data_IF_885345838629
#
_entry.id   IF_885345838629
#
_cell.length_a   1.000
_cell.length_b   1.000
_cell.length_c   1.000
_cell.angle_alpha   90.00
_cell.angle_beta   90.00
_cell.angle_gamma   90.00
#
_symmetry.space_group_name_H-M   'P 1'
#
loop_
_entity.id
_entity.type
_entity.pdbx_description
1 polymer ?
#
# COMPACT_ATOMS: atom_id res chain seq x y z
N UNK A 1 -14.22 -25.92 -23.57
CA UNK A 1 -14.02 -24.66 -23.65
C UNK A 1 -13.99 -24.15 -24.81
N UNK A 2 -14.71 -22.81 -24.55
CA UNK A 2 -15.00 -22.01 -25.63
C UNK A 2 -14.09 -21.43 -26.78
N UNK A 3 -14.65 -20.87 -27.62
CA UNK A 3 -13.60 -20.20 -28.19
C UNK A 3 -12.74 -18.90 -28.02
N UNK A 4 -13.95 -17.67 -27.07
CA UNK A 4 -13.25 -16.78 -26.22
C UNK A 4 -12.08 -17.48 -25.23
N UNK A 5 -11.90 -18.64 -24.52
CA UNK A 5 -11.10 -18.71 -23.61
C UNK A 5 -9.30 -19.52 -24.67
N UNK A 6 -9.74 -19.79 -25.43
CA UNK A 6 -8.56 -20.49 -26.09
C UNK A 6 -7.96 -19.17 -26.94
N UNK A 7 -9.02 -18.19 -27.34
CA UNK A 7 -7.59 -16.74 -27.68
C UNK A 7 -7.39 -16.22 -27.08
N UNK A 8 -8.57 -16.26 -25.52
CA UNK A 8 -7.69 -15.72 -24.79
C UNK A 8 -5.93 -15.91 -24.04
N UNK A 9 -6.20 -17.61 -23.97
CA UNK A 9 -4.62 -18.44 -23.98
C UNK A 9 -4.00 -18.04 -24.59
N UNK A 10 -4.59 -17.77 -26.06
CA UNK A 10 -3.10 -17.55 -27.10
C UNK A 10 -3.06 -16.23 -26.70
N UNK A 11 -3.56 -15.29 -26.51
CA UNK A 11 -3.10 -14.17 -26.47
C UNK A 11 -1.88 -13.94 -25.39
N UNK A 12 -2.30 -14.48 -24.33
CA UNK A 12 -1.81 -14.83 -22.89
C UNK A 12 -0.20 -15.54 -23.12
N UNK A 13 -0.46 -16.52 -23.72
CA UNK A 13 1.15 -17.54 -24.38
C UNK A 13 1.61 -16.56 -25.16
N UNK A 14 1.64 -15.85 -26.35
CA UNK A 14 1.79 -14.88 -26.76
C UNK A 14 2.77 -13.67 -25.87
N UNK A 15 2.10 -13.18 -25.00
CA UNK A 15 2.83 -12.02 -24.17
C UNK A 15 4.14 -12.90 -23.61
N UNK A 16 4.39 -13.98 -22.60
CA UNK A 16 5.24 -14.69 -22.57
C UNK A 16 6.14 -14.96 -23.37
N UNK A 17 5.64 -15.26 -24.64
CA UNK A 17 7.16 -15.61 -25.55
C UNK A 17 7.62 -14.09 -25.87
N UNK A 18 6.64 -13.03 -25.65
CA UNK A 18 7.16 -11.61 -26.26
C UNK A 18 8.00 -11.20 -25.45
N UNK A 19 7.72 -11.78 -24.02
CA UNK A 19 8.71 -11.14 -22.80
C UNK A 19 10.07 -11.89 -22.86
N UNK A 20 9.98 -13.32 -23.65
CA UNK A 20 11.31 -14.11 -23.13
C UNK A 20 11.62 -14.23 -21.71
N UNK A 21 12.78 -12.65 -21.32
CA UNK A 21 12.48 -13.45 -19.87
C UNK A 21 12.67 -11.48 -19.08
N UNK A 22 11.63 -11.57 -18.14
CA UNK A 22 11.71 -10.45 -17.54
C UNK A 22 11.56 -10.77 -15.89
N UNK A 23 12.64 -9.99 -15.00
CA UNK A 23 12.95 -10.16 -13.95
C UNK A 23 11.08 -9.64 -12.97
N UNK A 24 11.13 -11.00 -12.28
CA UNK A 24 9.64 -10.90 -11.50
C UNK A 24 8.64 -10.87 -12.14
N UNK A 25 8.66 -11.79 -13.60
CA UNK A 25 7.58 -12.59 -14.06
C UNK A 25 7.91 -13.48 -14.23
N UNK A 26 6.57 -14.25 -13.52
CA UNK A 26 6.21 -15.80 -13.58
C UNK A 26 7.00 -16.09 -15.01
N UNK A 27 8.12 -17.02 -14.83
CA UNK A 27 8.41 -17.79 -16.48
C UNK A 27 7.31 -19.25 -16.08
N UNK A 28 6.29 -19.37 -17.40
CA UNK A 28 5.87 -21.07 -17.60
C UNK A 28 6.53 -21.67 -18.03
N UNK A 29 6.45 -22.95 -17.74
CA UNK A 29 7.09 -24.65 -17.78
C UNK A 29 6.94 -24.48 -19.44
N UNK A 30 5.58 -24.51 -20.06
CA UNK A 30 5.03 -24.71 -21.08
C UNK A 30 4.18 -23.73 -21.77
N UNK A 31 4.57 -23.36 -22.85
CA UNK A 31 2.51 -22.77 -23.32
C UNK A 31 2.35 -23.59 -24.78
N UNK A 32 1.26 -23.42 -24.87
CA UNK A 32 0.55 -24.06 -25.65
C UNK A 32 -0.92 -23.40 -26.13
N UNK A 33 -1.43 -23.21 -27.30
CA UNK A 33 -2.81 -22.47 -27.78
C UNK A 33 -3.74 -23.03 -26.79
N UNK A 34 -3.90 -24.33 -26.31
CA UNK A 34 -4.81 -24.35 -25.44
C UNK A 34 -4.46 -24.67 -23.30
N UNK A 35 -3.67 -24.74 -23.40
CA UNK A 35 -3.24 -24.98 -21.57
C UNK A 35 -1.62 -23.98 -22.10
N UNK A 36 -1.49 -22.96 -20.71
CA UNK A 36 -0.28 -22.83 -19.87
C UNK A 36 0.07 -23.30 -18.40
N UNK A 37 1.19 -23.68 -18.56
CA UNK A 37 1.72 -24.78 -17.19
C UNK A 37 2.58 -23.68 -16.55
N UNK A 38 2.14 -23.25 -15.56
CA UNK A 38 3.15 -22.37 -14.63
C UNK A 38 3.93 -23.18 -13.60
N UNK A 39 4.64 -22.44 -12.63
CA UNK A 39 5.45 -23.43 -11.74
C UNK A 39 4.64 -22.61 -10.48
N UNK A 40 4.59 -24.01 -9.30
CA UNK A 40 3.41 -23.66 -8.23
C UNK A 40 4.43 -22.83 -7.23
N UNK A 41 3.70 -21.67 -7.11
CA UNK A 41 4.39 -21.11 -5.58
C UNK A 41 3.39 -21.37 -4.95
N UNK A 42 4.33 -22.01 -3.78
CA UNK A 42 3.44 -22.46 -2.42
C UNK A 42 2.86 -20.96 -1.09
N UNK A 43 3.27 -20.10 -1.69
CA UNK A 43 3.42 -18.92 -1.00
C UNK A 43 2.01 -18.07 -1.50
N UNK A 44 1.46 -18.47 -2.37
CA UNK A 44 0.33 -17.94 -3.19
C UNK A 44 0.28 -16.47 -3.76
N UNK A 45 -0.71 -16.08 -3.89
CA UNK A 45 -0.85 -14.62 -4.17
C UNK A 45 -0.65 -13.43 -3.05
N UNK A 46 -0.37 -12.30 -3.40
CA UNK A 46 -0.22 -11.21 -2.24
C UNK A 46 -1.23 -10.64 -1.35
N UNK A 47 -2.66 -10.85 -2.78
CA UNK A 47 -4.23 -10.92 -1.61
C UNK A 47 -4.35 -12.02 -0.49
N UNK A 48 -3.45 -12.92 -0.24
CA UNK A 48 -3.45 -13.12 0.67
C UNK A 48 -3.40 -12.91 1.99
N UNK A 49 -2.01 -12.25 1.62
CA UNK A 49 -1.48 -11.15 2.77
C UNK A 49 -2.55 -10.33 3.18
N UNK A 50 -3.05 -10.48 4.54
CA UNK A 50 -3.64 -9.31 5.24
C UNK A 50 -2.86 -8.04 5.06
N UNK A 51 -3.01 -6.91 5.49
CA UNK A 51 -2.02 -5.55 6.22
C UNK A 51 -1.92 -5.60 7.82
N UNK A 52 -2.89 -6.61 8.27
CA UNK A 52 -2.60 -6.44 10.05
C UNK A 52 -1.58 -7.63 10.54
N UNK A 53 -1.54 -8.88 9.58
CA UNK A 53 -0.46 -9.97 9.46
C UNK A 53 0.96 -9.80 8.87
N UNK A 54 1.05 -8.33 8.25
CA UNK A 54 2.25 -8.28 7.70
C UNK A 54 2.65 -6.85 8.20
N UNK A 55 4.32 -6.76 8.15
CA UNK A 55 4.84 -5.20 8.95
C UNK A 55 5.05 -4.30 7.67
N UNK A 56 5.36 -3.06 8.17
CA UNK A 56 5.32 -2.44 6.65
C UNK A 56 6.67 -2.31 6.41
N UNK A 57 7.39 -2.45 6.63
CA UNK A 57 8.80 -2.52 5.55
C UNK A 57 8.78 -4.09 4.44
N UNK A 58 7.82 -5.17 4.89
CA UNK A 58 7.53 -5.88 4.14
C UNK A 58 6.65 -5.45 2.97
N UNK A 59 5.82 -4.85 3.76
CA UNK A 59 4.38 -4.40 2.76
C UNK A 59 5.52 -3.19 1.47
N UNK A 60 5.69 -2.23 2.14
CA UNK A 60 7.05 -1.16 1.35
C UNK A 60 7.56 -2.28 0.22
N UNK A 61 8.51 -3.37 0.62
CA UNK A 61 9.20 -4.26 0.08
C UNK A 61 8.32 -4.80 -1.50
N UNK A 62 7.91 -5.06 -1.12
CA UNK A 62 6.63 -5.80 -2.41
C UNK A 62 6.19 -4.65 -3.00
N UNK A 63 5.50 -3.43 -2.83
CA UNK A 63 5.18 -2.34 -3.88
C UNK A 63 6.04 -1.87 -4.39
N UNK A 64 7.37 -1.64 -3.97
CA UNK A 64 8.97 -1.10 -4.67
C UNK A 64 8.67 -2.53 -5.64
N UNK A 65 9.15 -3.79 -5.35
CA UNK A 65 9.00 -4.48 -6.43
C UNK A 65 8.08 -5.02 -7.74
N UNK A 66 7.26 -4.88 -6.96
CA UNK A 66 5.87 -4.33 -8.31
C UNK A 66 6.03 -3.61 -8.71
N UNK A 67 6.34 -2.39 -8.21
CA UNK A 67 6.49 -1.29 -9.32
C UNK A 67 7.35 -1.23 -10.53
N UNK A 68 8.56 -2.33 -9.71
CA UNK A 68 10.00 -2.39 -10.81
C UNK A 68 9.44 -3.06 -11.76
N UNK A 69 8.41 -4.20 -11.61
CA UNK A 69 8.51 -5.34 -12.24
C UNK A 69 7.09 -4.61 -13.58
N UNK A 70 6.33 -3.91 -13.17
CA UNK A 70 5.69 -3.34 -14.02
C UNK A 70 6.23 -2.26 -14.90
N UNK A 71 7.37 -1.55 -14.49
CA UNK A 71 8.30 -0.72 -15.26
C UNK A 71 8.58 -1.45 -16.57
N UNK A 72 9.87 -2.81 -16.32
CA UNK A 72 10.11 -3.44 -16.70
C UNK A 72 9.17 -4.20 -17.81
N UNK A 73 7.78 -4.59 -17.87
CA UNK A 73 6.95 -4.92 -18.23
C UNK A 73 6.92 -3.62 -19.26
N UNK A 74 6.29 -2.43 -18.82
CA UNK A 74 6.49 -1.81 -19.50
C UNK A 74 7.41 -1.19 -20.47
N UNK A 75 9.00 -1.50 -20.29
CA UNK A 75 10.23 -1.14 -21.76
C UNK A 75 10.00 -2.57 -22.10
N UNK A 76 9.19 -3.50 -22.44
CA UNK A 76 8.79 -4.49 -23.20
C UNK A 76 7.74 -4.01 -23.82
N UNK A 77 7.13 -2.99 -24.22
CA UNK A 77 5.89 -2.73 -24.28
C UNK A 77 4.54 -3.36 -24.26
N UNK A 78 4.59 -3.70 -23.41
CA UNK A 78 3.36 -4.29 -22.86
C UNK A 78 2.35 -3.59 -21.93
N UNK A 79 1.28 -3.50 -21.56
CA UNK A 79 0.69 -2.47 -20.99
C UNK A 79 -0.10 -3.75 -20.38
N UNK A 80 -0.45 -4.19 -18.78
CA UNK A 80 -1.00 -5.10 -18.27
C UNK A 80 -2.40 -5.21 -18.05
N UNK A 81 -3.01 -4.00 -18.06
CA UNK A 81 -4.57 -3.88 -17.68
C UNK A 81 -4.85 -4.62 -16.33
N UNK A 82 -4.34 -5.60 -16.25
CA UNK A 82 -5.21 -5.58 -14.41
C UNK A 82 -4.40 -6.14 -13.56
N UNK A 83 -3.77 -4.89 -13.23
CA UNK A 83 -2.50 -4.87 -11.74
C UNK A 83 -3.63 -5.04 -10.59
N UNK A 84 -3.45 -6.23 -9.79
CA UNK A 84 -3.86 -6.73 -8.82
C UNK A 84 -3.26 -7.65 -8.04
N UNK A 85 -3.69 -7.44 -6.70
CA UNK A 85 -2.96 -8.03 -5.64
C UNK A 85 -2.74 -9.75 -5.40
N UNK A 86 -3.64 -10.09 -6.14
CA UNK A 86 -4.22 -11.73 -6.90
C UNK A 86 -2.84 -12.17 -8.02
N UNK A 87 -2.55 -11.00 -8.93
CA UNK A 87 -2.05 -11.46 -9.48
C UNK A 87 0.01 -11.15 -9.45
N UNK A 88 0.32 -10.86 -8.16
CA UNK A 88 1.49 -11.16 -7.63
C UNK A 88 1.75 -12.03 -6.75
N UNK A 89 2.29 -13.16 -7.33
CA UNK A 89 2.71 -14.58 -5.99
C UNK A 89 4.08 -14.57 -5.46
N UNK A 90 3.68 -14.68 -4.30
CA UNK A 90 4.98 -15.54 -3.76
C UNK A 90 6.08 -16.29 -3.71
N UNK A 91 7.67 -15.87 -4.19
CA UNK A 91 8.46 -17.21 -4.04
C UNK A 91 8.83 -17.69 -2.77
N UNK A 92 9.77 -18.54 -2.39
CA UNK A 92 10.08 -18.87 -1.03
C UNK A 92 10.60 -17.78 -0.44
N UNK A 93 11.46 -16.93 -0.98
CA UNK A 93 11.89 -15.58 -0.47
C UNK A 93 10.65 -14.64 0.28
N UNK A 94 9.69 -14.43 -0.17
CA UNK A 94 8.56 -13.89 -0.10
C UNK A 94 8.63 -12.71 -1.70
N UNK A 95 9.14 -13.13 -2.34
CA UNK A 95 9.58 -11.93 -3.72
C UNK A 95 8.59 -12.26 -4.68
N UNK A 96 8.29 -11.24 -5.20
CA UNK A 96 7.05 -11.18 -6.42
C UNK A 96 7.42 -11.47 -7.41
N UNK A 97 6.32 -12.50 -7.91
CA UNK A 97 6.28 -13.09 -9.74
C UNK A 97 5.23 -12.68 -9.96
N UNK A 98 4.68 -11.70 -10.46
CA UNK A 98 3.61 -11.30 -11.55
C UNK A 98 3.30 -12.29 -12.44
N UNK A 99 2.22 -12.54 -12.17
CA UNK A 99 1.35 -13.32 -13.41
C UNK A 99 0.22 -12.99 -13.97
N UNK A 100 -0.44 -13.97 -15.01
CA UNK A 100 -1.34 -13.04 -15.73
C UNK A 100 -1.62 -12.38 -16.55
N UNK A 101 -1.38 -12.62 -17.53
CA UNK A 101 -1.36 -11.63 -18.75
C UNK A 101 -2.39 -11.71 -19.87
N UNK A 102 -3.50 -12.24 -19.13
CA UNK A 102 -4.93 -12.46 -20.46
C UNK A 102 -5.49 -10.76 -20.56
N UNK A 103 -5.55 -10.11 -19.68
CA UNK A 103 -5.98 -8.50 -20.25
C UNK A 103 -4.89 -7.57 -21.09
N UNK A 104 -3.78 -8.33 -20.74
CA UNK A 104 -2.53 -6.94 -21.54
C UNK A 104 -2.81 -6.61 -22.69
N UNK A 105 -2.07 -5.96 -23.00
CA UNK A 105 -1.74 -5.57 -24.51
C UNK A 105 -0.36 -5.09 -24.85
N UNK A 106 0.24 -5.65 -25.70
CA UNK A 106 1.15 -5.19 -26.68
C UNK A 106 0.80 -4.46 -27.46
N UNK A 107 2.15 -3.31 -27.23
CA UNK A 107 2.10 -2.00 -28.02
C UNK A 107 3.07 -2.25 -29.07
N UNK A 108 2.19 -2.37 -30.39
CA UNK A 108 3.42 -2.13 -31.37
C UNK A 108 4.30 -1.40 -31.95
N UNK A 109 5.65 -1.69 -32.14
CA UNK A 109 6.71 -1.05 -32.57
C UNK A 109 6.65 0.60 -33.48
N UNK A 110 5.57 0.52 -34.00
CA UNK A 110 5.20 1.88 -34.77
C UNK A 110 4.57 2.58 -33.95
N UNK A 111 3.80 2.07 -32.71
CA UNK A 111 3.19 3.35 -31.57
C UNK A 111 3.62 3.87 -30.92
N UNK A 112 3.57 5.14 -30.26
CA UNK A 112 4.00 5.75 -29.56
C UNK A 112 3.31 5.22 -27.99
N UNK A 113 4.42 4.19 -26.73
CA UNK A 113 3.59 3.70 -25.69
C UNK A 113 3.18 4.93 -24.91
N UNK A 114 4.06 5.89 -25.12
CA UNK A 114 3.64 6.81 -23.83
C UNK A 114 2.44 7.41 -23.89
N UNK A 115 1.48 7.73 -25.82
CA UNK A 115 0.42 8.40 -25.71
C UNK A 115 -0.57 7.13 -26.67
N UNK A 116 -0.16 5.95 -26.60
CA UNK A 116 -0.94 4.47 -26.80
C UNK A 116 -2.45 4.68 -26.01
N UNK A 117 -3.52 4.16 -26.50
CA UNK A 117 -4.82 3.86 -25.68
C UNK A 117 -5.12 2.94 -26.56
N UNK A 118 -5.07 1.62 -26.12
CA UNK A 118 -5.82 0.10 -26.43
C UNK A 118 -7.86 0.46 -26.81
N UNK A 119 -8.52 -0.20 -27.73
CA UNK A 119 -10.00 -0.11 -27.88
C UNK A 119 -10.30 -0.53 -26.45
N UNK A 120 -10.27 -1.04 -25.45
CA UNK A 120 -10.51 -1.09 -24.01
C UNK A 120 -9.93 -0.02 -23.13
N UNK A 121 -9.62 1.18 -23.77
CA UNK A 121 -9.16 1.77 -23.12
C UNK A 121 -7.94 1.87 -21.97
N UNK A 122 -6.87 1.14 -22.08
CA UNK A 122 -5.98 0.58 -21.65
C UNK A 122 -4.65 1.85 -22.23
N UNK A 123 -4.01 1.87 -20.83
CA UNK A 123 -3.41 3.19 -21.41
C UNK A 123 -1.97 3.04 -20.14
N UNK A 124 -0.42 3.34 -20.44
CA UNK A 124 0.56 3.21 -18.98
C UNK A 124 -0.36 3.99 -18.02
N UNK A 125 -1.25 5.07 -18.66
CA UNK A 125 -1.59 6.09 -16.95
C UNK A 125 -2.66 5.09 -16.47
N UNK A 126 -3.46 4.24 -17.50
CA UNK A 126 -4.49 3.09 -16.62
C UNK A 126 -3.51 2.70 -15.88
N UNK A 127 -2.34 1.81 -16.20
CA UNK A 127 -1.66 0.54 -15.08
C UNK A 127 -1.35 1.49 -13.73
N UNK A 128 -0.99 2.87 -14.36
CA UNK A 128 -0.59 3.62 -13.00
C UNK A 128 -1.28 3.87 -12.27
N UNK A 129 -2.43 3.50 -12.77
CA UNK A 129 -3.99 4.02 -11.69
C UNK A 129 -3.49 2.66 -11.06
N UNK A 130 -3.92 1.66 -11.32
CA UNK A 130 -4.28 0.76 -11.20
C UNK A 130 -3.33 0.24 -9.72
N UNK A 131 -1.87 0.09 -10.45
CA UNK A 131 -1.42 0.03 -9.43
C UNK A 131 -1.39 1.19 -8.43
N UNK A 132 -2.05 2.26 -8.22
CA UNK A 132 -2.22 2.98 -7.07
C UNK A 132 -3.23 2.42 -6.38
N UNK A 133 -4.36 1.73 -6.92
CA UNK A 133 -5.70 1.14 -5.83
C UNK A 133 -4.56 -0.22 -5.60
N UNK A 134 -3.65 -0.87 -6.28
CA UNK A 134 -3.41 -1.53 -5.31
C UNK A 134 -2.43 -1.37 -4.25
N UNK A 135 -1.48 -0.08 -4.55
CA UNK A 135 -0.89 0.43 -3.65
C UNK A 135 -2.09 0.67 -2.24
N UNK A 136 -3.01 1.19 -2.32
CA UNK A 136 -4.32 1.78 -1.38
C UNK A 136 -4.83 0.33 -1.13
N UNK A 137 -4.81 -0.57 -1.53
CA UNK A 137 -5.27 -2.15 -0.33
C UNK A 137 -4.11 -2.94 0.41
N UNK A 138 -2.85 -2.42 0.07
CA UNK A 138 -2.06 -2.55 0.59
C UNK A 138 -1.60 -2.08 2.10
N UNK A 139 -1.59 -0.85 1.76
CA UNK A 139 -1.54 -0.55 2.58
C UNK A 139 -2.00 0.07 3.87
N UNK A 140 -3.70 0.04 3.03
CA UNK A 140 -4.86 0.40 4.00
C UNK A 140 -5.92 -0.50 4.50
N UNK A 141 -5.67 -1.74 3.88
CA UNK A 141 -6.63 -3.46 3.45
C UNK A 141 -8.14 -2.32 3.22
N UNK A 142 -8.11 -0.98 2.64
CA UNK A 142 -9.27 -0.66 1.91
C UNK A 142 -9.36 -0.89 0.25
N UNK A 143 -10.64 -1.51 0.00
CA UNK A 143 -10.43 -1.24 -1.81
C UNK A 143 -10.84 -0.08 -1.96
N UNK A 144 -9.96 0.24 -3.41
CA UNK A 144 -10.86 1.81 -4.28
C UNK A 144 -9.96 1.65 -5.95
N UNK A 145 -10.84 0.89 -6.70
CA UNK A 145 -10.63 1.05 -7.92
C UNK A 145 -11.40 2.58 -8.64
N UNK A 146 -11.07 1.95 -9.86
CA UNK A 146 -11.83 3.09 -11.21
C UNK A 146 -11.48 2.68 -12.18
N UNK A 147 -12.33 3.03 -13.35
CA UNK A 147 -12.40 2.59 -14.68
C UNK A 147 -12.54 3.87 -15.48
N UNK A 148 -12.54 4.42 -16.48
CA UNK A 148 -12.22 5.04 -17.80
C UNK A 148 -12.78 4.37 -19.24
N UNK A 149 -14.25 4.95 -18.68
CA UNK A 149 -14.89 4.46 -20.17
C UNK A 149 -15.22 5.52 -21.10
N UNK A 150 -15.25 6.16 -21.97
CA UNK A 150 -15.73 7.01 -22.59
C UNK A 150 -17.22 7.13 -23.15
N UNK A 151 -17.33 5.79 -23.48
CA UNK A 151 -18.38 4.99 -24.28
C UNK A 151 -19.46 5.11 -23.32
N UNK A 152 -19.76 5.04 -21.85
CA UNK A 152 -20.70 5.24 -21.29
C UNK A 152 -21.67 6.63 -20.86
N UNK A 153 -23.09 6.64 -20.70
CA UNK A 153 -23.73 7.60 -20.94
C UNK A 153 -23.30 8.58 -19.79
N UNK A 154 -23.34 8.33 -18.29
CA UNK A 154 -23.18 8.61 -17.14
C UNK A 154 -22.30 8.12 -16.33
N UNK A 155 -21.31 8.42 -15.25
CA UNK A 155 -20.29 8.10 -14.31
C UNK A 155 -21.68 6.80 -13.55
N UNK A 156 -20.56 5.87 -13.19
CA UNK A 156 -21.41 4.60 -11.96
C UNK A 156 -20.48 4.67 -10.79
N UNK A 157 -20.65 5.43 -10.13
CA UNK A 157 -20.23 4.97 -8.49
C UNK A 157 -20.98 5.00 -7.42
N UNK A 158 -22.08 4.69 -7.34
CA UNK A 158 -22.55 3.35 -6.80
C UNK A 158 -21.91 2.59 -5.89
N UNK A 159 -20.93 2.14 -6.55
CA UNK A 159 -20.02 0.50 -5.79
C UNK A 159 -18.99 1.73 -5.34
N UNK A 160 -18.82 1.53 -4.00
CA UNK A 160 -18.14 2.55 -2.84
C UNK A 160 -16.36 2.09 -3.41
N UNK A 161 -16.27 0.72 -3.80
CA UNK A 161 -14.93 -0.03 -3.90
C UNK A 161 -14.51 0.08 -5.33
N UNK A 162 -15.41 -0.03 -6.59
CA UNK A 162 -15.50 -0.48 -7.98
C UNK A 162 -16.00 0.90 -8.84
N UNK A 163 -15.48 1.85 -9.45
CA UNK A 163 -16.36 3.35 -9.94
C UNK A 163 -15.43 2.84 -11.57
N UNK A 164 -16.74 3.54 -12.26
CA UNK A 164 -16.41 3.75 -13.84
C UNK A 164 -16.58 5.63 -13.70
N UNK A 165 -15.98 5.86 -14.65
CA UNK A 165 -16.21 7.44 -15.04
C UNK A 165 -15.96 7.59 -16.55
N UNK A 166 -16.88 8.55 -17.39
CA UNK A 166 -16.69 8.55 -18.44
C UNK A 166 -15.66 9.40 -18.98
N UNK A 167 -15.04 9.78 -17.79
CA UNK A 167 -13.72 11.07 -18.17
C UNK A 167 -12.82 10.46 -16.52
N UNK A 168 -11.70 10.89 -16.72
CA UNK A 168 -11.34 10.83 -15.88
C UNK A 168 -11.20 11.80 -14.71
N UNK A 169 -11.62 11.01 -13.43
CA UNK A 169 -11.63 11.43 -12.44
C UNK A 169 -11.09 12.16 -11.81
N UNK A 170 -12.07 13.69 -10.87
CA UNK A 170 -11.13 14.56 -10.39
C UNK A 170 -10.47 14.40 -8.82
N UNK A 171 -9.84 14.92 -8.54
CA UNK A 171 -9.34 14.55 -7.33
C UNK A 171 -10.39 14.58 -6.01
N UNK A 172 -11.34 14.78 -6.25
CA UNK A 172 -13.00 14.93 -4.86
C UNK A 172 -13.24 13.35 -5.11
N UNK A 173 -13.04 12.56 -6.16
CA UNK A 173 -14.07 11.27 -6.40
C UNK A 173 -12.69 9.93 -5.67
N UNK A 174 -11.38 10.11 -5.14
CA UNK A 174 -10.92 9.29 -4.76
C UNK A 174 -10.70 9.19 -3.19
N UNK A 175 -10.33 8.13 -2.45
CA UNK A 175 -10.40 8.41 -1.16
C UNK A 175 -9.66 9.21 -0.65
N UNK A 176 -9.51 9.89 0.68
CA UNK A 176 -8.69 10.81 1.54
C UNK A 176 -7.70 9.85 1.99
N UNK A 177 -6.30 10.31 1.58
CA UNK A 177 -5.09 9.37 1.65
C UNK A 177 -4.31 10.22 2.48
N UNK A 178 -4.66 11.37 3.36
CA UNK A 178 -3.89 12.56 4.01
C UNK A 178 -3.12 11.45 5.05
N UNK A 179 -3.72 10.70 5.60
CA UNK A 179 -2.87 9.87 6.83
C UNK A 179 -2.56 8.01 6.79
N UNK A 180 -2.51 8.09 5.32
CA UNK A 180 -2.16 6.79 4.48
C UNK A 180 -0.87 6.60 4.13
N UNK A 181 0.19 6.25 4.77
CA UNK A 181 1.65 5.59 4.36
C UNK A 181 1.23 5.76 2.74
N UNK A 182 2.66 6.53 2.20
CA UNK A 182 2.85 6.90 0.72
C UNK A 182 1.03 7.21 0.40
N UNK A 183 0.94 8.00 0.84
CA UNK A 183 -1.07 8.52 0.87
C UNK A 183 -0.53 9.26 -0.24
N UNK A 184 0.57 10.41 -0.96
CA UNK A 184 0.38 11.01 -1.90
C UNK A 184 0.87 10.64 -2.75
N UNK A 185 2.01 9.08 -3.17
CA UNK A 185 2.53 8.70 -4.28
C UNK A 185 1.03 8.05 -4.74
N UNK A 186 0.34 7.25 -3.76
CA UNK A 186 -1.18 7.00 -4.10
C UNK A 186 -2.00 7.64 -4.98
N UNK A 187 -2.71 8.70 -4.59
CA UNK A 187 -3.37 9.90 -4.77
C UNK A 187 -2.71 10.37 -6.16
N UNK A 188 -1.08 10.53 -6.34
CA UNK A 188 -0.36 10.91 -7.34
C UNK A 188 -0.56 9.69 -8.70
N UNK A 189 -0.39 8.36 -8.40
CA UNK A 189 -0.94 7.37 -9.53
C UNK A 189 -2.43 7.86 -9.74
N UNK A 190 -3.29 7.80 -9.66
CA UNK A 190 -4.84 8.52 -9.51
C UNK A 190 -4.88 9.66 -10.36
N UNK A 191 -4.23 10.88 -10.06
CA UNK A 191 -4.68 12.04 -10.82
C UNK A 191 -4.21 11.99 -12.24
N UNK A 192 -5.07 12.30 -12.70
CA UNK A 192 -5.09 12.43 -14.31
C UNK A 192 -3.62 13.22 -15.03
N UNK A 193 -2.83 14.45 -14.37
CA UNK A 193 -1.80 15.03 -14.82
C UNK A 193 -1.10 14.75 -13.54
N UNK A 194 -1.10 13.25 -12.58
CA UNK A 194 0.25 12.46 -12.03
C UNK A 194 1.26 12.26 -12.70
N UNK A 195 1.45 11.03 -12.19
CA UNK A 195 2.64 10.11 -12.70
C UNK A 195 2.49 9.31 -14.53
N UNK A 196 3.50 9.98 -15.12
CA UNK A 196 3.40 9.55 -16.29
C UNK A 196 4.01 8.46 -16.59
N UNK A 197 4.62 7.75 -15.92
CA UNK A 197 5.46 6.81 -16.22
C UNK A 197 5.47 6.09 -15.34
N UNK A 198 5.71 4.45 -14.96
CA UNK A 198 6.25 3.56 -13.99
C UNK A 198 7.26 4.01 -13.08
N UNK A 199 8.42 4.48 -13.93
CA UNK A 199 9.64 4.88 -13.94
C UNK A 199 9.56 5.87 -12.33
N UNK A 200 8.61 6.99 -13.17
CA UNK A 200 8.29 8.16 -11.95
C UNK A 200 7.73 7.36 -10.84
N UNK A 201 7.06 6.39 -10.79
CA UNK A 201 6.52 5.95 -9.50
C UNK A 201 8.05 5.16 -8.68
N UNK A 202 8.32 4.11 -9.52
CA UNK A 202 9.49 3.90 -8.64
C UNK A 202 10.90 4.84 -8.16
N UNK A 203 11.01 5.87 -8.73
CA UNK A 203 11.66 7.04 -7.68
C UNK A 203 11.29 7.78 -6.80
N UNK A 204 9.46 7.46 -6.57
CA UNK A 204 9.14 8.39 -6.02
C UNK A 204 8.80 7.54 -4.26
N UNK A 205 8.73 5.79 -4.84
CA UNK A 205 9.01 5.29 -3.98
C UNK A 205 10.33 4.68 -3.18
N UNK A 206 11.36 5.36 -4.03
CA UNK A 206 12.92 4.86 -3.79
C UNK A 206 13.06 6.46 -2.37
N UNK A 207 12.68 7.60 -2.95
CA UNK A 207 12.70 8.70 -2.15
C UNK A 207 11.98 8.63 -0.95
N UNK A 208 11.03 7.96 -0.89
CA UNK A 208 10.17 7.46 0.56
C UNK A 208 10.52 6.39 1.10
N UNK A 209 11.27 5.59 1.32
CA UNK A 209 12.26 4.57 1.97
C UNK A 209 13.59 5.04 2.61
N UNK A 210 13.95 6.57 1.78
CA UNK A 210 15.17 7.23 2.19
C UNK A 210 14.58 7.86 3.60
N UNK A 211 13.28 8.38 3.56
CA UNK A 211 13.11 9.03 4.90
C UNK A 211 13.49 8.66 6.14
N UNK A 212 14.25 8.30 6.67
CA UNK A 212 13.59 8.45 7.92
C UNK A 212 15.46 9.19 8.65
N UNK A 213 14.84 10.53 9.53
CA UNK A 213 15.76 11.21 10.33
C UNK A 213 15.37 12.45 10.22
N UNK A 214 14.85 13.26 9.21
CA UNK A 214 14.53 14.74 9.45
C UNK A 214 13.70 15.23 10.26
N UNK A 215 13.03 14.60 10.49
CA UNK A 215 12.07 15.18 12.19
C UNK A 215 12.20 14.45 13.59
N UNK A 216 13.41 14.89 13.69
CA UNK A 216 14.14 14.91 14.99
C UNK A 216 15.23 15.75 15.14
N UNK A 217 14.92 17.05 14.66
CA UNK A 217 15.81 18.19 15.18
C UNK A 217 14.74 19.85 14.89
N UNK A 218 13.61 19.96 15.91
CA UNK A 218 13.45 21.27 16.25
C UNK A 218 12.79 20.36 17.31
N UNK A 219 13.53 21.23 18.97
CA UNK A 219 12.85 21.03 20.34
C UNK A 219 12.08 22.46 20.13
N UNK A 220 10.88 21.21 21.02
CA UNK A 220 9.82 22.29 21.37
C UNK A 220 8.39 21.22 22.05
N UNK A 221 8.57 21.17 23.43
CA UNK A 221 7.45 19.89 24.21
C UNK A 221 5.79 20.11 23.67
N UNK A 222 5.53 19.16 22.68
CA UNK A 222 3.92 18.59 22.86
C UNK A 222 3.90 17.51 23.50
N UNK A 223 3.39 17.54 24.67
CA UNK A 223 2.96 15.79 25.20
C UNK A 223 2.17 15.55 24.08
N UNK A 224 2.53 14.42 23.10
CA UNK A 224 1.60 13.69 22.86
C UNK A 224 0.42 13.02 24.13
N UNK A 225 -0.72 12.99 24.03
CA UNK A 225 -1.53 11.93 24.93
C UNK A 225 -1.16 10.38 24.60
N UNK A 226 -0.74 9.65 25.12
CA UNK A 226 -0.14 8.14 25.31
C UNK A 226 -1.67 7.52 26.07
N UNK A 227 -2.35 6.77 25.35
CA UNK A 227 -3.43 6.18 25.55
C UNK A 227 -3.13 5.07 27.15
N UNK A 228 -3.03 5.67 28.14
CA UNK A 228 -2.64 4.79 29.48
C UNK A 228 -3.47 2.96 29.49
N UNK A 229 -4.75 3.34 29.02
CA UNK A 229 -5.73 2.17 28.44
C UNK A 229 -5.07 1.09 28.43
N UNK A 230 -4.02 0.91 27.15
CA UNK A 230 -3.29 -0.52 26.56
C UNK A 230 -1.97 -1.35 27.73
N UNK A 231 -1.43 0.15 28.57
CA UNK A 231 -0.71 -0.69 29.79
C UNK A 231 -0.50 -1.38 30.31
N UNK A 232 -1.91 -1.68 30.69
CA UNK A 232 -2.18 -2.55 32.19
C UNK A 232 -2.37 -3.87 32.29
N UNK A 233 -2.39 -4.89 31.02
CA UNK A 233 -2.87 -5.95 30.79
C UNK A 233 -1.63 -6.82 31.03
N UNK A 234 -0.19 -6.48 31.09
CA UNK A 234 1.10 -7.34 30.79
C UNK A 234 1.99 -6.42 32.16
N UNK A 235 1.35 -6.67 33.71
CA UNK A 235 2.37 -6.87 34.54
C UNK A 235 2.01 -7.79 35.34
N UNK A 236 3.02 -8.75 35.99
CA UNK A 236 3.00 -9.56 37.35
C UNK A 236 2.55 -8.63 38.81
N UNK A 237 2.32 -9.02 39.48
CA UNK A 237 1.73 -8.88 40.41
C UNK A 237 3.13 -8.21 41.60
N UNK A 238 4.22 -8.69 41.59
CA UNK A 238 5.29 -8.04 41.73
C UNK A 238 5.85 -6.73 41.57
N UNK A 239 5.31 -6.08 40.45
CA UNK A 239 6.14 -4.99 39.73
C UNK A 239 5.17 -3.77 40.11
N UNK A 240 3.96 -3.91 40.86
CA UNK A 240 2.78 -2.61 41.55
C UNK A 240 3.52 -2.29 42.79
N UNK A 241 3.95 -3.08 43.53
CA UNK A 241 4.76 -2.38 44.89
C UNK A 241 6.00 -1.44 45.09
N UNK A 242 6.63 -1.93 43.86
CA UNK A 242 7.83 -0.98 43.61
C UNK A 242 7.46 0.38 42.94
N UNK A 243 6.53 0.65 42.33
CA UNK A 243 6.19 1.78 41.27
C UNK A 243 5.19 3.10 42.53
N UNK A 244 4.59 2.13 43.71
CA UNK A 244 3.60 2.50 44.87
C UNK A 244 4.88 3.53 45.94
N UNK A 245 5.86 2.67 46.30
CA UNK A 245 6.73 2.95 47.63
C UNK A 245 7.70 4.19 46.73
N UNK A 246 8.68 4.26 45.67
CA UNK A 246 9.57 4.92 44.78
C UNK A 246 9.18 6.49 44.43
N UNK A 247 7.60 6.70 44.20
CA UNK A 247 7.17 7.48 43.75
C UNK A 247 6.46 8.31 44.19
N UNK A 248 5.17 7.82 45.14
CA UNK A 248 4.43 8.62 45.69
C UNK A 248 5.28 9.26 46.97
N UNK A 249 5.68 8.33 47.89
CA UNK A 249 6.45 9.11 48.89
C UNK A 249 7.34 10.89 48.90
N UNK A 250 7.66 10.62 47.94
CA UNK A 250 8.76 11.83 47.77
C UNK A 250 8.07 12.85 47.22
N UNK A 251 6.71 12.73 46.62
CA UNK A 251 5.61 13.72 46.08
C UNK A 251 4.85 14.12 47.24
N UNK A 252 4.57 13.55 48.69
CA UNK A 252 4.00 14.11 49.82
C UNK A 252 4.78 15.19 50.79
N UNK A 253 5.74 14.89 50.37
CA UNK A 253 6.28 15.50 51.64
C UNK A 253 7.08 16.55 50.95
N UNK A 254 7.09 17.34 49.67
CA UNK A 254 7.08 18.81 49.15
C UNK A 254 5.56 19.53 49.03
N UNK A 255 4.62 19.22 50.11
CA UNK A 255 2.88 19.89 49.76
C UNK A 255 2.78 20.53 51.39
N UNK A 256 3.78 20.21 52.78
CA UNK A 256 3.34 21.12 53.98
C UNK A 256 4.12 21.81 54.46
N UNK A 257 4.04 23.11 54.74
CA UNK A 257 4.97 24.16 55.21
C UNK A 257 4.92 23.53 56.71
N UNK A 258 6.27 23.70 57.57
CA UNK A 258 6.77 23.39 58.61
C UNK A 258 6.09 24.29 59.68
N UNK A 259 5.48 23.53 60.75
CA UNK A 259 4.97 24.36 62.02
C UNK A 259 5.81 24.67 62.61
N UNK A 260 5.71 25.97 62.78
CA UNK A 260 6.42 26.41 64.66
C UNK A 260 5.06 27.01 65.56
N UNK A 261 5.30 24.96 66.40
CA UNK A 261 4.27 25.79 67.71
C UNK A 261 6.24 26.12 68.71
N UNK A 262 5.33 27.38 69.21
CA UNK A 262 5.40 27.42 70.35
C UNK A 262 4.98 28.09 71.50
N UNK A 263 4.85 26.99 72.44
CA UNK A 263 4.21 26.87 73.84
C UNK A 263 4.08 28.16 74.54
N UNK A 264 3.00 28.33 74.81
CA UNK A 264 2.67 29.21 76.34
C UNK A 264 1.44 28.60 77.17
N UNK A 265 1.86 27.95 78.18
CA UNK A 265 1.07 27.63 79.65
C UNK A 265 0.10 28.61 80.06
N UNK A 266 -0.71 28.17 81.15
CA UNK A 266 -1.87 28.32 81.21
C UNK A 266 -2.60 29.10 82.60
N UNK A 267 -4.07 29.24 82.57
CA UNK A 267 -4.79 29.86 83.67
C UNK A 267 -5.86 29.07 83.70
N UNK A 268 -6.38 28.97 84.80
CA UNK A 268 -7.69 28.44 85.23
C UNK A 268 -8.72 29.63 85.66
N UNK A 269 -9.54 29.69 85.53
CA UNK A 269 -10.68 30.01 86.81
C UNK A 269 -12.18 29.64 86.65
N UNK A 270 -12.72 28.35 87.03
CA UNK A 270 -14.27 28.86 87.86
C UNK A 270 -14.77 29.28 86.99
#
# INVERSE_FOLDING_TARGET
MNETNIESLKHEGLVYRHFGHVQGVIKPCQVSDTEIKMPYLRQGSLSGYHSDSVDSIQRLRWLHEAAYIIHRVHERRVLVADIATRNFLLDENLSLQMCDFTESVIVSNNEDMANFVSEDFVSVKFDIARFGSMMYEVISGSRYEFYVIPEIETDLDDDPESKTFKAWPTAEHFPNTKNVFLGDIIRKCWLGDGFLTMQDVCHALDNAGQKPAALKSSGGAEMAKLNWRHLLCLASPVVTTIIFAAIIVPRLRLRLPWRTISAVLPSTRH
#
